data_IF_480795455912
#
_entry.id   IF_480795455912
#
_cell.length_a   1.000
_cell.length_b   1.000
_cell.length_c   1.000
_cell.angle_alpha   90.00
_cell.angle_beta   90.00
_cell.angle_gamma   90.00
#
_symmetry.space_group_name_H-M   'P 1'
#
loop_
_entity.id
_entity.type
_entity.pdbx_description
1 polymer ?
#
# COMPACT_ATOMS: atom_id res chain seq x y z
N UNK A 1 0.41 -22.66 -4.83
CA UNK A 1 2.03 -23.19 -5.06
C UNK A 1 2.22 -22.30 -6.18
N UNK A 2 1.94 -22.22 -7.64
CA UNK A 2 2.09 -21.77 -8.62
C UNK A 2 3.18 -20.31 -8.51
N UNK A 3 2.79 -19.17 -7.53
CA UNK A 3 3.31 -17.99 -7.66
C UNK A 3 4.18 -17.88 -6.41
N UNK A 4 3.56 -19.22 -5.17
CA UNK A 4 4.84 -19.18 -3.80
C UNK A 4 6.19 -19.36 -3.86
N UNK A 5 6.56 -20.58 -5.25
CA UNK A 5 7.93 -20.55 -5.57
C UNK A 5 8.62 -19.04 -5.99
N UNK A 6 7.89 -18.31 -7.11
CA UNK A 6 8.37 -17.38 -7.19
C UNK A 6 8.60 -16.17 -6.27
N UNK A 7 7.60 -16.06 -4.69
CA UNK A 7 7.35 -15.01 -4.30
C UNK A 7 8.68 -15.73 -2.96
N UNK A 8 9.11 -16.84 -2.99
CA UNK A 8 9.95 -17.33 -2.10
C UNK A 8 10.83 -16.82 -2.98
N UNK A 9 11.50 -16.70 -4.53
CA UNK A 9 12.77 -16.35 -4.46
C UNK A 9 13.25 -15.44 -4.74
N UNK A 10 12.21 -14.48 -4.44
CA UNK A 10 12.75 -12.80 -4.27
C UNK A 10 13.70 -12.76 -2.79
N UNK A 11 14.53 -11.84 -3.71
CA UNK A 11 15.65 -11.57 -2.43
C UNK A 11 14.96 -11.45 -1.15
N UNK A 12 15.53 -11.76 0.13
CA UNK A 12 14.69 -11.57 1.49
C UNK A 12 14.64 -9.84 1.81
N UNK A 13 15.76 -9.19 1.35
CA UNK A 13 16.16 -7.90 1.58
C UNK A 13 15.21 -6.65 0.59
N UNK A 14 14.37 -7.47 -0.39
CA UNK A 14 14.07 -6.68 -1.60
C UNK A 14 13.16 -5.56 -0.86
N UNK A 15 12.88 -4.36 -1.44
CA UNK A 15 12.17 -3.16 -0.41
C UNK A 15 10.84 -2.94 -1.75
N UNK A 16 9.44 -3.35 -1.28
CA UNK A 16 8.73 -2.97 -2.41
C UNK A 16 8.54 -1.93 -2.94
N UNK A 17 7.96 -1.15 -4.11
CA UNK A 17 8.21 0.11 -4.80
C UNK A 17 7.44 1.25 -3.75
N UNK A 18 6.44 0.71 -3.21
CA UNK A 18 5.98 1.77 -2.25
C UNK A 18 6.78 2.20 -0.96
N UNK A 19 7.65 0.90 -0.70
CA UNK A 19 8.50 1.24 0.37
C UNK A 19 9.92 2.49 0.08
N UNK A 20 10.34 2.03 -1.62
CA UNK A 20 11.16 2.37 -1.76
C UNK A 20 11.05 4.08 -1.71
N UNK A 21 9.96 4.42 -2.33
CA UNK A 21 8.96 5.74 -2.21
C UNK A 21 8.83 6.19 -1.03
N UNK A 22 8.47 6.01 0.04
CA UNK A 22 8.95 5.88 1.46
C UNK A 22 10.01 6.25 1.54
N UNK A 23 11.10 5.67 1.47
CA UNK A 23 12.06 6.29 1.81
C UNK A 23 12.98 7.13 1.33
N UNK A 24 12.67 7.33 -0.03
CA UNK A 24 12.88 8.63 -1.09
C UNK A 24 12.17 10.01 -0.70
N UNK A 25 11.21 10.01 0.42
CA UNK A 25 10.65 10.96 0.60
C UNK A 25 9.53 11.36 -1.06
N UNK A 26 9.29 10.42 -1.59
CA UNK A 26 8.59 10.75 -2.85
C UNK A 26 7.09 10.03 -1.84
N UNK A 27 5.81 10.48 -2.69
CA UNK A 27 4.47 10.49 -2.71
C UNK A 27 4.85 8.55 -3.26
N UNK A 28 3.81 8.00 -2.39
CA UNK A 28 3.21 6.86 -3.04
C UNK A 28 2.09 6.33 -3.73
N UNK A 29 2.00 5.23 -4.19
CA UNK A 29 0.71 4.98 -5.39
C UNK A 29 -0.66 4.72 -4.29
N UNK A 30 -0.45 4.67 -3.22
CA UNK A 30 -1.78 4.66 -2.36
C UNK A 30 -3.13 4.49 -2.62
N UNK A 31 -3.48 5.85 -3.12
CA UNK A 31 -4.53 6.54 -4.45
C UNK A 31 -4.89 5.37 -5.14
N UNK A 32 -3.96 4.65 -5.60
CA UNK A 32 -4.38 3.90 -6.74
C UNK A 32 -4.29 2.35 -6.48
N UNK A 33 -4.04 2.28 -5.24
CA UNK A 33 -4.32 0.98 -4.38
C UNK A 33 -4.95 0.51 -3.43
N UNK A 34 -4.54 0.85 -2.20
CA UNK A 34 -5.23 0.79 -0.93
C UNK A 34 -6.77 1.38 -1.10
N UNK A 35 -7.07 2.56 -1.17
CA UNK A 35 -7.84 3.66 -1.12
C UNK A 35 -8.47 3.47 -2.69
N UNK A 36 -8.05 3.40 -3.35
CA UNK A 36 -9.04 2.73 -4.45
C UNK A 36 -10.17 1.40 -4.41
N UNK A 37 -9.41 0.74 -4.07
CA UNK A 37 -10.07 -0.69 -3.47
C UNK A 37 -11.27 0.03 -2.68
N UNK A 38 -11.13 0.05 -1.08
CA UNK A 38 -12.14 0.68 -0.69
C UNK A 38 -12.55 1.81 -0.78
N UNK A 39 -12.65 2.77 -2.19
CA UNK A 39 -14.08 3.67 -2.25
C UNK A 39 -14.50 2.75 -3.65
N UNK A 40 -14.54 1.64 -4.23
CA UNK A 40 -15.27 0.56 -4.95
C UNK A 40 -15.86 -0.06 -3.77
N UNK A 41 -14.98 -0.55 -2.99
CA UNK A 41 -16.04 -1.51 -1.95
C UNK A 41 -16.88 -1.16 -1.38
N UNK A 42 -16.82 0.06 -1.06
CA UNK A 42 -17.92 1.19 -0.31
C UNK A 42 -18.67 1.55 -1.32
N UNK A 43 -18.71 1.74 -2.94
CA UNK A 43 -19.67 2.54 -3.69
C UNK A 43 -20.42 0.71 -4.00
N UNK A 44 -19.92 -0.62 -3.77
CA UNK A 44 -20.75 -1.49 -4.33
C UNK A 44 -21.20 -2.22 -3.13
N UNK A 45 -21.20 -1.48 -1.52
CA UNK A 45 -21.45 -2.21 -0.34
C UNK A 45 -20.93 -3.76 0.34
N UNK A 46 -19.59 -3.54 -0.13
CA UNK A 46 -18.16 -4.76 0.31
C UNK A 46 -17.52 -4.19 0.89
N UNK A 47 -17.40 -4.87 1.81
CA UNK A 47 -16.51 -4.29 3.26
C UNK A 47 -14.87 -4.77 2.90
N UNK A 48 -13.94 -3.94 2.98
CA UNK A 48 -12.52 -3.52 2.58
C UNK A 48 -11.61 -3.81 3.47
N UNK A 49 -12.17 -4.24 4.91
CA UNK A 49 -11.19 -4.00 6.13
C UNK A 49 -9.15 -3.13 6.15
N UNK A 50 -9.04 -4.68 5.04
CA UNK A 50 -7.77 -4.83 5.18
C UNK A 50 -6.87 -3.57 4.72
N UNK A 51 -7.66 -3.24 3.29
CA UNK A 51 -7.37 -1.99 2.05
C UNK A 51 -7.62 -0.52 3.23
N UNK A 52 -8.61 -0.39 3.98
CA UNK A 52 -9.62 0.96 4.53
C UNK A 52 -8.11 0.62 6.18
N UNK A 53 -7.88 -0.03 6.64
CA UNK A 53 -6.54 0.06 7.79
C UNK A 53 -5.30 0.35 6.76
N UNK A 54 -5.04 -0.27 6.12
CA UNK A 54 -3.73 0.01 5.62
C UNK A 54 -3.28 1.29 4.99
N UNK A 55 -4.64 1.40 4.14
CA UNK A 55 -4.63 3.00 3.09
C UNK A 55 -4.41 4.03 4.21
N UNK A 56 -5.31 3.77 5.38
CA UNK A 56 -5.30 4.94 5.95
C UNK A 56 -3.94 4.94 7.16
N UNK A 57 -3.58 4.05 7.74
CA UNK A 57 -2.27 4.37 8.04
C UNK A 57 -0.86 5.02 7.48
N UNK A 58 -0.78 4.12 5.70
CA UNK A 58 -0.06 4.87 4.82
C UNK A 58 -0.43 6.84 4.90
N UNK A 59 -1.35 6.72 5.06
CA UNK A 59 -1.71 7.92 4.50
C UNK A 59 -1.17 8.91 5.70
N UNK A 60 -1.61 8.45 6.94
CA UNK A 60 -0.70 8.96 8.12
C UNK A 60 0.66 8.85 8.33
N UNK A 61 1.63 8.03 7.80
CA UNK A 61 2.68 7.94 7.46
C UNK A 61 3.43 8.60 6.48
N UNK A 62 2.76 9.14 5.34
CA UNK A 62 3.11 9.73 4.73
C UNK A 62 2.73 11.53 4.47
N UNK A 63 1.55 11.55 5.75
CA UNK A 63 1.23 13.05 6.08
C UNK A 63 2.36 13.49 7.13
N UNK A 64 2.90 12.99 7.72
CA UNK A 64 3.62 12.97 8.92
C UNK A 64 5.17 13.11 8.08
N UNK A 65 5.65 12.27 6.76
CA UNK A 65 7.19 12.58 6.44
C UNK A 65 7.18 14.24 5.75
N UNK A 66 5.61 14.56 5.22
CA UNK A 66 5.82 16.01 4.22
C UNK A 66 4.93 16.75 5.29
N UNK A 67 4.71 16.74 6.37
CA UNK A 67 4.72 17.75 6.80
C UNK A 67 5.20 18.84 7.28
N UNK A 68 5.58 20.58 7.34
CA UNK A 68 6.23 21.19 7.23
C UNK A 68 7.26 21.53 8.28
#
# INVERSE_FOLDING_TARGET
ERYQKIFASLEPSGKTSMLQDRESGRLTENPWFCKRASAIGNELGIPTPLCDMLGNLLEAIETIQHSP
#
